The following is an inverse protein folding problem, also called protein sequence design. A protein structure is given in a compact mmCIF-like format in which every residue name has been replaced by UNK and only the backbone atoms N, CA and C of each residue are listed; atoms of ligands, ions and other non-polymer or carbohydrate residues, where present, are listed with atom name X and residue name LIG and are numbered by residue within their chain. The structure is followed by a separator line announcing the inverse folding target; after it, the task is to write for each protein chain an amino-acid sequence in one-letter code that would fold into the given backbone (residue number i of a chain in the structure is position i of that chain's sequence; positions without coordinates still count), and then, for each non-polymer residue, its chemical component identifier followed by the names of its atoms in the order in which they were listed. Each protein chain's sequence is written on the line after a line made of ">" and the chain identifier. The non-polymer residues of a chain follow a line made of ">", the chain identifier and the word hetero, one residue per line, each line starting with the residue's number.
data_IF_719733975983
#
_entry.id   IF_719733975983
#
_cell.length_a   1.000
_cell.length_b   1.000
_cell.length_c   1.000
_cell.angle_alpha   90.00
_cell.angle_beta   90.00
_cell.angle_gamma   90.00
#
_symmetry.space_group_name_H-M   'P 1'
#
loop_
_entity.id
_entity.type
_entity.pdbx_description
1 polymer ?
#
# COMPACT_ATOMS: atom_id res chain seq x y z
N UNK A 1 -13.12 36.00 17.83
CA UNK A 1 -12.86 34.34 17.83
C UNK A 1 -11.35 34.10 17.82
N UNK A 2 -10.60 33.53 18.51
CA UNK A 2 -9.15 33.46 18.98
C UNK A 2 -9.06 31.88 18.25
N UNK A 3 -8.25 31.89 17.74
CA UNK A 3 -8.02 30.41 16.91
C UNK A 3 -6.68 29.61 17.51
N UNK A 4 -6.58 28.72 17.96
CA UNK A 4 -5.74 27.80 18.44
C UNK A 4 -5.45 27.24 17.89
N UNK A 5 -3.94 27.32 17.42
CA UNK A 5 -3.65 25.88 16.47
C UNK A 5 -2.34 25.11 17.39
N UNK A 6 -2.55 24.04 17.37
CA UNK A 6 -1.88 23.14 17.62
C UNK A 6 -0.56 23.17 17.11
N UNK A 7 0.74 23.08 18.13
CA UNK A 7 2.18 22.99 17.36
C UNK A 7 2.24 21.36 16.45
N UNK A 8 1.58 20.85 16.91
CA UNK A 8 2.07 19.08 16.04
C UNK A 8 0.54 18.87 15.35
N UNK A 9 -0.11 20.03 15.13
CA UNK A 9 -1.07 20.24 13.58
C UNK A 9 -0.18 19.59 12.22
N UNK A 10 -0.96 18.85 12.09
CA UNK A 10 -0.56 18.47 10.23
C UNK A 10 -0.70 16.87 9.75
N UNK A 11 0.20 16.50 8.86
CA UNK A 11 0.38 15.17 8.14
C UNK A 11 0.75 13.95 9.13
N UNK A 12 0.58 12.89 9.31
CA UNK A 12 1.50 12.09 9.91
C UNK A 12 2.65 12.07 9.21
N UNK A 13 3.69 11.28 8.91
CA UNK A 13 4.95 10.93 9.02
C UNK A 13 4.83 10.24 7.30
N UNK A 14 4.15 9.30 7.26
CA UNK A 14 3.56 8.48 6.40
C UNK A 14 3.07 9.57 4.99
N UNK A 15 2.26 10.27 5.07
CA UNK A 15 1.92 11.25 4.16
C UNK A 15 2.45 12.92 4.10
N UNK A 16 3.38 12.84 4.91
CA UNK A 16 4.50 14.57 4.85
C UNK A 16 5.43 13.66 4.18
N UNK A 17 6.11 12.75 4.10
CA UNK A 17 6.76 11.80 3.13
C UNK A 17 6.72 11.80 1.63
N UNK A 18 5.19 11.19 1.76
CA UNK A 18 4.75 10.90 0.07
C UNK A 18 4.31 12.31 -0.40
N UNK A 19 3.62 13.02 0.12
CA UNK A 19 3.78 14.44 -0.21
C UNK A 19 4.96 15.25 -0.47
N UNK A 20 5.98 15.04 -0.23
CA UNK A 20 7.47 15.52 -0.15
C UNK A 20 7.99 14.88 -1.49
N UNK A 21 7.56 13.51 -1.50
CA UNK A 21 7.83 12.93 -2.47
C UNK A 21 7.39 13.47 -4.08
N UNK A 22 5.90 13.46 -3.76
CA UNK A 22 5.43 14.15 -5.09
C UNK A 22 5.73 15.58 -5.22
N UNK A 23 5.89 16.25 -4.46
CA UNK A 23 6.86 17.87 -4.45
C UNK A 23 7.76 17.36 -5.63
N UNK A 24 9.21 16.96 -5.20
CA UNK A 24 9.69 16.55 -5.85
C UNK A 24 9.78 16.23 -7.36
N UNK A 25 8.56 15.07 -7.53
CA UNK A 25 8.69 14.77 -9.11
C UNK A 25 7.77 16.04 -9.74
N UNK A 26 6.81 17.10 -8.91
CA UNK A 26 6.44 18.03 -9.79
C UNK A 26 7.53 19.23 -10.00
N UNK A 27 8.53 19.53 -9.32
CA UNK A 27 9.76 20.81 -9.16
C UNK A 27 10.36 19.98 -10.68
N UNK A 28 10.41 18.43 -10.61
CA UNK A 28 11.74 17.77 -11.72
C UNK A 28 10.62 17.72 -12.90
N UNK A 29 9.27 18.06 -12.56
CA UNK A 29 8.43 18.38 -14.18
C UNK A 29 8.46 17.40 -14.94
N UNK A 30 8.17 17.00 -16.16
CA UNK A 30 7.15 16.57 -17.26
C UNK A 30 6.08 15.67 -16.32
N UNK A 31 5.22 14.51 -16.94
CA UNK A 31 4.36 13.62 -16.44
C UNK A 31 4.03 13.21 -15.40
N UNK A 32 3.74 13.94 -14.31
CA UNK A 32 3.41 13.16 -13.04
C UNK A 32 2.03 12.49 -12.90
N UNK A 33 2.04 11.68 -11.58
CA UNK A 33 0.77 11.00 -11.89
C UNK A 33 1.01 10.03 -10.04
N UNK A 34 -0.15 9.77 -9.51
CA UNK A 34 -0.15 8.99 -8.61
C UNK A 34 -1.33 7.85 -9.01
N UNK A 35 -0.79 6.79 -8.38
CA UNK A 35 -1.66 5.37 -8.42
C UNK A 35 -2.98 5.32 -7.09
N UNK A 36 -3.79 5.94 -6.53
CA UNK A 36 -4.48 6.23 -6.17
C UNK A 36 -4.40 7.80 -5.78
N UNK A 37 -5.34 7.65 -4.47
CA UNK A 37 -5.15 9.38 -4.51
C UNK A 37 -4.00 9.46 -3.21
N UNK A 38 -3.60 10.24 -3.46
CA UNK A 38 -2.39 10.48 -2.28
C UNK A 38 -2.75 10.50 -1.04
N UNK A 39 -3.83 11.29 -0.46
CA UNK A 39 -4.50 11.14 0.79
C UNK A 39 -5.96 11.21 0.16
N UNK A 40 -6.61 11.24 1.75
CA UNK A 40 -8.55 11.32 1.06
C UNK A 40 -8.47 12.84 1.59
N UNK A 41 -8.24 13.74 1.08
CA UNK A 41 -8.28 14.99 1.05
C UNK A 41 -8.54 16.07 -0.30
N UNK A 42 -9.75 16.40 -0.08
CA UNK A 42 -10.32 16.59 -1.50
C UNK A 42 -9.33 17.53 -2.02
N UNK A 43 -9.45 18.59 -0.77
CA UNK A 43 -8.77 20.26 -1.37
C UNK A 43 -7.42 20.04 -1.54
N UNK A 44 -6.44 19.04 -1.14
CA UNK A 44 -4.71 18.69 -1.04
C UNK A 44 -4.77 18.02 -2.59
N UNK A 45 -5.93 17.13 -2.73
CA UNK A 45 -6.12 16.48 -4.55
C UNK A 45 -6.29 17.59 -5.67
N UNK A 46 -7.14 18.37 -5.45
CA UNK A 46 -7.23 19.56 -6.34
C UNK A 46 -6.17 20.43 -6.02
N UNK A 47 -5.23 20.69 -5.42
CA UNK A 47 -4.24 21.64 -5.48
C UNK A 47 -3.62 20.95 -6.17
N UNK A 48 -2.85 19.42 -6.30
CA UNK A 48 -1.73 18.56 -7.06
C UNK A 48 -2.72 18.53 -8.49
N UNK A 49 -3.87 18.67 -8.65
CA UNK A 49 -4.18 18.41 -10.34
C UNK A 49 -4.20 19.49 -10.79
N UNK A 50 -4.45 20.95 -10.51
CA UNK A 50 -4.21 22.22 -11.03
C UNK A 50 -2.45 22.40 -11.15
N UNK A 51 -1.69 21.81 -10.44
CA UNK A 51 -0.01 21.41 -10.79
C UNK A 51 0.49 20.16 -11.64
N UNK A 52 -0.87 19.88 -12.74
CA UNK A 52 -0.73 19.33 -13.47
C UNK A 52 -0.35 17.25 -13.31
N UNK A 53 -0.84 17.05 -11.90
CA UNK A 53 -0.46 15.49 -11.19
C UNK A 53 -1.60 14.78 -11.91
N UNK A 54 -1.60 13.88 -12.64
CA UNK A 54 -3.36 12.96 -12.65
C UNK A 54 -3.28 11.76 -11.58
N UNK A 55 -4.28 11.02 -10.92
CA UNK A 55 -4.66 10.41 -9.99
C UNK A 55 -5.13 9.41 -11.51
N UNK A 56 -5.13 8.08 -10.96
CA UNK A 56 -4.91 7.06 -11.68
C UNK A 56 -5.46 5.77 -10.96
N UNK A 57 -6.88 5.89 -10.78
CA UNK A 57 -7.60 4.41 -10.10
C UNK A 57 -7.17 3.18 -10.64
N UNK A 58 -6.44 2.49 -11.41
CA UNK A 58 -6.30 1.42 -11.62
C UNK A 58 -5.39 1.67 -13.28
N UNK A 59 -4.79 -0.25 -13.38
CA UNK A 59 -3.54 0.16 -14.02
C UNK A 59 -4.00 0.49 -15.38
N UNK A 60 -5.36 0.25 -15.78
CA UNK A 60 -6.04 0.22 -17.08
C UNK A 60 -6.07 1.65 -17.32
N UNK A 61 -6.58 2.60 -16.69
CA UNK A 61 -5.96 4.07 -16.53
C UNK A 61 -4.96 4.65 -16.81
N UNK A 62 -4.17 3.50 -16.32
CA UNK A 62 -2.61 4.06 -16.61
C UNK A 62 -1.73 3.55 -18.15
N UNK A 63 -2.44 2.21 -18.48
CA UNK A 63 -2.29 2.19 -19.68
C UNK A 63 -2.71 3.26 -20.89
N UNK A 64 -4.24 3.81 -20.96
CA UNK A 64 -4.80 4.63 -21.25
C UNK A 64 -4.18 5.97 -21.67
N UNK A 65 -3.60 5.69 -20.45
CA UNK A 65 -2.53 7.80 -20.20
C UNK A 65 -1.25 7.30 -21.50
N UNK A 66 -0.81 5.86 -20.88
CA UNK A 66 0.59 5.61 -22.29
C UNK A 66 0.52 5.59 -23.62
N UNK A 67 -1.27 5.38 -23.58
CA UNK A 67 -1.00 5.26 -24.94
C UNK A 67 -0.46 6.34 -26.05
N UNK A 68 -0.80 7.83 -26.04
CA UNK A 68 -0.30 8.68 -26.73
C UNK A 68 1.18 8.68 -26.67
N UNK A 69 1.51 8.31 -25.55
CA UNK A 69 3.27 8.16 -25.76
C UNK A 69 3.73 7.01 -26.73
N UNK A 70 3.04 6.15 -26.84
CA UNK A 70 3.24 4.86 -27.83
C UNK A 70 3.33 5.58 -29.56
N UNK A 71 2.22 6.07 -29.47
CA UNK A 71 2.04 6.43 -30.51
C UNK A 71 2.78 7.73 -31.20
N UNK A 72 3.30 8.37 -29.71
CA UNK A 72 4.41 9.67 -30.82
C UNK A 72 6.19 9.13 -30.74
N UNK A 73 5.65 7.87 -29.54
CA UNK A 73 7.33 7.27 -29.81
C UNK A 73 7.60 6.90 -31.62
N UNK A 74 6.36 6.08 -31.91
CA UNK A 74 6.65 5.66 -33.30
C UNK A 74 7.00 6.51 -34.64
N UNK A 75 6.54 7.90 -34.23
CA UNK A 75 6.82 9.41 -35.04
C UNK A 75 8.06 9.57 -35.05
N UNK A 76 8.49 9.43 -34.09
CA UNK A 76 10.16 10.00 -33.81
C UNK A 76 11.33 8.52 -34.52
N UNK A 77 12.55 9.59 -34.33
CA UNK A 77 13.58 8.73 -35.01
C UNK A 77 14.69 8.45 -33.34
N UNK A 78 14.72 7.26 -33.40
CA UNK A 78 15.31 6.84 -32.15
C UNK A 78 16.82 7.81 -31.41
N UNK A 79 17.29 8.57 -31.75
CA UNK A 79 18.05 9.18 -31.20
C UNK A 79 17.55 10.22 -30.18
N UNK A 80 16.16 10.61 -30.48
CA UNK A 80 15.49 11.28 -29.88
C UNK A 80 14.20 10.90 -28.72
N UNK A 81 14.48 9.64 -29.45
CA UNK A 81 13.67 8.38 -28.39
C UNK A 81 14.28 8.72 -26.57
N UNK A 82 16.05 8.59 -26.88
CA UNK A 82 17.11 8.59 -25.69
C UNK A 82 17.03 9.87 -24.86
N UNK A 83 16.62 11.01 -25.23
CA UNK A 83 15.92 12.22 -24.64
C UNK A 83 15.37 12.09 -23.09
N UNK A 84 14.87 10.87 -22.94
CA UNK A 84 14.23 10.68 -21.66
C UNK A 84 12.38 11.46 -21.07
N UNK A 85 12.36 12.75 -22.64
CA UNK A 85 11.01 13.71 -22.12
C UNK A 85 9.95 12.99 -21.83
N UNK A 86 9.32 11.41 -22.39
CA UNK A 86 8.68 10.78 -22.28
C UNK A 86 8.53 9.86 -20.87
N UNK A 87 8.36 10.01 -20.32
CA UNK A 87 8.24 9.06 -18.98
C UNK A 87 7.16 9.43 -18.25
N UNK A 88 6.39 8.75 -17.44
CA UNK A 88 5.55 9.05 -16.51
C UNK A 88 5.81 8.43 -15.03
N UNK A 89 5.88 9.83 -14.57
CA UNK A 89 6.72 9.72 -12.93
C UNK A 89 5.41 9.42 -12.55
N UNK A 90 5.27 8.42 -12.05
CA UNK A 90 4.19 7.61 -11.41
C UNK A 90 4.63 7.42 -9.80
N UNK A 91 3.67 8.08 -8.78
CA UNK A 91 3.58 7.55 -7.62
C UNK A 91 3.06 6.56 -6.86
N UNK A 92 3.45 5.85 -6.05
CA UNK A 92 2.59 4.69 -5.04
C UNK A 92 2.34 5.71 -3.75
N UNK A 93 0.90 5.53 -3.28
CA UNK A 93 0.91 6.42 -2.43
C UNK A 93 0.67 6.18 -1.22
N UNK A 94 0.95 6.63 0.17
CA UNK A 94 1.29 5.80 1.42
C UNK A 94 1.10 5.21 2.02
N UNK A 95 -0.35 4.33 1.62
CA UNK A 95 -1.14 3.23 1.84
C UNK A 95 -0.55 2.10 0.86
N UNK A 96 0.54 2.17 0.55
CA UNK A 96 0.77 0.81 -0.49
C UNK A 96 -0.21 0.80 -1.65
N UNK A 97 0.23 -0.58 -2.78
CA UNK A 97 -0.26 -1.24 -3.29
C UNK A 97 -0.16 -2.71 -3.72
N UNK A 98 -1.20 -3.42 -3.77
CA UNK A 98 -1.26 -5.03 -4.01
C UNK A 98 0.11 -5.32 -4.94
N UNK A 99 1.20 -5.87 -4.31
CA UNK A 99 2.45 -6.66 -4.84
C UNK A 99 2.48 -6.89 -6.19
N UNK A 100 1.60 -7.56 -6.97
CA UNK A 100 1.14 -7.94 -8.51
C UNK A 100 1.08 -6.77 -8.82
N UNK A 101 0.31 -5.34 -8.58
CA UNK A 101 0.06 -4.24 -9.40
C UNK A 101 1.13 -3.64 -9.51
N UNK A 102 2.24 -3.28 -8.18
CA UNK A 102 3.72 -2.93 -7.91
C UNK A 102 4.01 -3.36 -9.15
N UNK A 103 4.45 -4.52 -9.13
CA UNK A 103 5.46 -5.22 -10.19
C UNK A 103 4.92 -5.08 -11.26
N UNK A 104 3.92 -5.44 -11.75
CA UNK A 104 3.35 -4.68 -13.15
C UNK A 104 3.66 -3.47 -13.60
N UNK A 105 3.16 -2.72 -12.82
CA UNK A 105 3.66 -1.17 -13.07
C UNK A 105 5.19 -0.78 -12.88
N UNK A 106 5.80 -1.50 -12.48
CA UNK A 106 7.94 -1.44 -12.17
C UNK A 106 7.80 -1.78 -13.82
N UNK A 107 7.56 -2.56 -14.37
CA UNK A 107 7.66 -3.07 -15.57
C UNK A 107 7.26 -2.55 -17.01
N UNK A 108 5.84 -1.44 -16.51
CA UNK A 108 5.27 -0.80 -17.35
C UNK A 108 6.92 0.10 -18.26
N UNK A 109 7.22 -0.09 -19.54
CA UNK A 109 7.80 0.80 -20.63
C UNK A 109 7.20 2.06 -20.21
N UNK A 110 8.20 3.07 -20.08
CA UNK A 110 7.71 4.77 -19.99
C UNK A 110 7.30 5.30 -18.74
N UNK A 111 7.44 4.23 -17.44
CA UNK A 111 6.40 4.80 -16.36
C UNK A 111 7.90 4.36 -15.47
N UNK A 112 8.42 5.73 -14.88
CA UNK A 112 9.04 5.35 -13.45
C UNK A 112 8.02 5.68 -12.15
N UNK A 113 8.55 4.32 -11.26
CA UNK A 113 7.34 4.10 -10.15
C UNK A 113 8.58 4.78 -9.17
N UNK A 114 7.67 5.76 -8.59
CA UNK A 114 8.49 6.06 -7.41
C UNK A 114 7.53 5.50 -5.97
N UNK A 115 8.09 4.46 -5.30
CA UNK A 115 7.54 4.22 -3.93
C UNK A 115 7.30 5.40 -2.70
N UNK A 116 6.11 5.76 -2.59
CA UNK A 116 6.16 6.41 -1.05
C UNK A 116 5.08 6.17 -0.47
N UNK A 117 5.13 4.63 -0.54
CA UNK A 117 4.45 3.72 0.65
C UNK A 117 4.77 3.60 2.23
N UNK A 118 4.21 4.11 3.24
CA UNK A 118 4.58 4.56 4.51
C UNK A 118 5.63 3.70 4.87
N UNK A 119 6.89 3.94 5.65
CA UNK A 119 7.98 2.86 5.91
C UNK A 119 7.14 1.70 7.27
N UNK A 120 5.75 2.45 8.05
CA UNK A 120 5.18 1.44 8.90
C UNK A 120 4.19 0.09 7.98
N UNK A 121 4.11 0.85 6.92
CA UNK A 121 2.98 -0.28 6.31
C UNK A 121 3.73 -1.16 5.21
N UNK A 122 5.26 -0.52 4.70
CA UNK A 122 6.37 -1.47 4.05
C UNK A 122 6.62 -2.60 5.03
N UNK A 123 7.18 -2.06 6.21
CA UNK A 123 7.08 -3.00 7.24
C UNK A 123 6.68 -4.00 7.46
N UNK A 124 4.96 -3.78 7.73
CA UNK A 124 4.09 -5.04 7.81
C UNK A 124 4.37 -5.59 6.81
N UNK A 125 4.13 -5.50 5.56
CA UNK A 125 4.08 -5.61 4.21
C UNK A 125 5.34 -7.04 4.53
N UNK A 126 6.55 -6.65 4.70
CA UNK A 126 7.64 -7.40 4.96
C UNK A 126 7.37 -8.20 5.72
N UNK A 127 7.17 -7.99 6.60
CA UNK A 127 7.08 -8.81 8.22
C UNK A 127 6.02 -10.22 7.58
N UNK A 128 4.58 -9.71 6.93
CA UNK A 128 3.91 -10.54 6.05
C UNK A 128 4.24 -11.84 5.17
N UNK A 129 4.71 -10.93 4.47
CA UNK A 129 5.40 -11.79 3.54
C UNK A 129 5.91 -12.88 4.08
N UNK A 130 7.20 -12.55 4.91
CA UNK A 130 8.48 -13.63 5.77
C UNK A 130 7.38 -13.96 7.04
N UNK A 131 6.88 -13.96 7.26
CA UNK A 131 6.07 -14.90 8.77
C UNK A 131 4.78 -15.94 7.81
N UNK A 132 4.73 -15.26 6.67
CA UNK A 132 3.59 -16.62 6.28
C UNK A 132 3.92 -17.09 5.32
N UNK A 133 5.43 -17.18 5.23
CA UNK A 133 6.18 -17.81 4.06
C UNK A 133 6.47 -19.55 5.57
N UNK A 134 6.88 -20.87 5.26
CA UNK A 134 6.76 -21.70 6.21
C UNK A 134 7.56 -22.83 5.35
N UNK A 135 8.35 -22.81 5.18
CA UNK A 135 9.87 -23.84 4.62
C UNK A 135 9.17 -24.06 3.23
N UNK A 136 8.57 -25.57 3.25
CA UNK A 136 8.12 -25.47 1.85
C UNK A 136 6.23 -25.21 1.93
N UNK A 137 5.78 -24.77 2.46
CA UNK A 137 4.70 -24.34 2.98
C UNK A 137 4.15 -23.18 3.36
N UNK A 138 3.33 -22.84 3.69
CA UNK A 138 2.65 -21.66 3.80
C UNK A 138 1.97 -21.16 5.39
N UNK A 139 1.55 -20.36 6.14
CA UNK A 139 0.91 -20.11 7.55
C UNK A 139 -0.41 -18.96 6.71
N UNK A 140 -1.53 -19.57 7.54
CA UNK A 140 -2.86 -18.39 7.18
C UNK A 140 -2.51 -17.06 8.04
N UNK A 141 -2.88 -16.40 7.11
CA UNK A 141 -2.68 -14.56 7.57
C UNK A 141 -4.05 -14.44 8.10
N UNK A 142 -3.98 -13.57 9.60
CA UNK A 142 -5.09 -13.65 10.47
C UNK A 142 -4.99 -11.76 10.52
N UNK A 143 -5.59 -11.29 9.27
CA UNK A 143 -5.37 -9.65 9.55
C UNK A 143 -6.68 -9.30 9.94
N UNK A 144 -6.46 -8.15 11.33
CA UNK A 144 -7.22 -7.59 12.03
C UNK A 144 -7.27 -6.40 11.21
N UNK A 145 -8.54 -5.84 10.58
CA UNK A 145 -8.30 -4.54 9.75
C UNK A 145 -9.66 -4.44 8.88
N UNK A 146 -9.74 -3.68 7.67
CA UNK A 146 -11.23 -3.40 7.51
C UNK A 146 -10.97 -3.90 5.75
N UNK A 147 -11.54 -5.02 5.14
CA UNK A 147 -11.21 -5.49 4.22
C UNK A 147 -11.55 -4.75 2.84
N UNK A 148 -12.05 -3.19 3.57
CA UNK A 148 -12.68 -2.80 2.04
C UNK A 148 -11.44 -1.79 2.03
N UNK A 149 -10.09 -1.29 2.81
CA UNK A 149 -9.77 -0.64 2.58
C UNK A 149 -8.34 -0.93 2.38
N UNK A 150 -7.72 0.48 1.31
CA UNK A 150 -6.29 0.30 0.49
C UNK A 150 -5.41 -0.25 0.92
N UNK A 151 -5.20 -0.06 2.56
CA UNK A 151 -4.18 -0.46 2.62
C UNK A 151 -4.07 -2.20 3.12
N UNK A 152 -5.31 -2.38 3.25
CA UNK A 152 -5.49 -3.85 4.27
C UNK A 152 -5.22 -4.99 2.50
N UNK A 153 -5.90 -4.32 1.59
CA UNK A 153 -5.65 -4.94 0.20
C UNK A 153 -4.21 -5.24 -0.08
N UNK A 154 -3.05 -3.54 0.02
CA UNK A 154 -1.84 -4.20 -0.14
C UNK A 154 -0.99 -5.11 1.09
N UNK A 155 -1.68 -5.23 2.42
CA UNK A 155 -1.12 -6.03 3.28
C UNK A 155 -1.42 -7.23 2.63
N UNK A 156 -2.62 -7.95 2.55
CA UNK A 156 -2.76 -9.41 2.34
C UNK A 156 -2.33 -9.74 0.84
N UNK A 157 -2.08 -8.82 -0.23
CA UNK A 157 -1.42 -9.16 -1.30
C UNK A 157 0.45 -9.79 -1.02
N UNK A 158 0.99 -9.59 0.10
CA UNK A 158 2.31 -9.67 0.41
C UNK A 158 1.89 -11.55 1.16
N UNK A 159 0.97 -11.84 1.66
CA UNK A 159 0.42 -13.06 2.22
C UNK A 159 0.84 -14.36 1.11
N UNK A 160 1.36 -15.35 1.50
CA UNK A 160 2.14 -16.36 0.70
C UNK A 160 1.20 -17.73 1.05
N UNK A 161 0.11 -17.52 1.67
CA UNK A 161 -0.87 -18.62 1.74
C UNK A 161 -2.24 -17.92 2.07
N UNK A 162 -3.21 -18.76 2.62
CA UNK A 162 -4.84 -18.47 2.56
C UNK A 162 -4.74 -17.43 3.64
N UNK A 163 -5.71 -16.29 3.44
CA UNK A 163 -5.53 -14.94 4.45
C UNK A 163 -7.00 -14.88 4.92
N UNK A 164 -7.60 -14.46 6.00
CA UNK A 164 -8.96 -14.36 6.83
C UNK A 164 -8.70 -12.97 7.35
N UNK A 165 -9.39 -11.73 6.69
CA UNK A 165 -9.13 -10.24 7.38
C UNK A 165 -11.22 -10.31 7.98
N UNK A 166 -10.88 -9.69 9.35
CA UNK A 166 -11.73 -9.06 9.87
C UNK A 166 -11.86 -7.90 10.81
N UNK A 167 -12.44 -6.92 10.82
CA UNK A 167 -12.18 -5.59 11.84
C UNK A 167 -13.03 -5.97 13.42
N UNK A 168 -13.73 -7.51 13.12
CA UNK A 168 -13.73 -7.80 14.87
C UNK A 168 -13.19 -8.98 15.35
N UNK A 169 -12.60 -8.79 16.26
CA UNK A 169 -11.81 -9.66 16.87
C UNK A 169 -11.86 -11.54 17.02
N UNK A 170 -13.59 -11.06 17.46
CA UNK A 170 -14.53 -12.58 17.77
C UNK A 170 -13.77 -13.55 16.44
N UNK A 171 -14.26 -12.77 15.31
CA UNK A 171 -14.32 -13.18 14.29
C UNK A 171 -12.94 -14.46 13.69
N UNK A 172 -11.88 -13.43 13.84
CA UNK A 172 -10.41 -13.80 13.65
C UNK A 172 -10.35 -14.89 14.74
N UNK A 173 -10.50 -14.80 16.08
CA UNK A 173 -10.47 -15.59 17.19
C UNK A 173 -11.62 -17.12 17.43
N UNK A 174 -12.64 -17.03 16.66
CA UNK A 174 -13.40 -18.22 16.62
C UNK A 174 -13.10 -19.12 15.10
N UNK A 175 -12.20 -18.31 14.25
CA UNK A 175 -11.71 -19.08 13.16
C UNK A 175 -10.50 -20.00 13.60
N UNK A 176 -9.44 -19.35 14.77
CA UNK A 176 -8.39 -19.93 15.37
C UNK A 176 -9.11 -20.96 15.89
N UNK A 177 -10.33 -20.96 16.60
CA UNK A 177 -10.21 -22.34 17.27
C UNK A 177 -11.26 -23.45 16.55
N UNK A 178 -11.79 -22.83 15.26
CA UNK A 178 -12.20 -23.95 14.31
C UNK A 178 -11.19 -24.48 13.42
N UNK A 179 -9.95 -24.29 13.47
CA UNK A 179 -8.89 -24.70 13.01
C UNK A 179 -7.42 -24.97 13.45
N UNK A 180 -7.89 -25.85 14.76
CA UNK A 180 -6.59 -26.64 15.41
C UNK A 180 -5.93 -27.15 14.17
N UNK A 181 -4.62 -26.85 14.85
CA UNK A 181 -3.69 -27.75 13.84
C UNK A 181 -2.75 -27.02 12.65
N UNK A 182 -3.86 -25.55 12.53
CA UNK A 182 -3.18 -24.23 11.09
C UNK A 182 -2.05 -23.70 11.77
N UNK A 183 -1.15 -23.49 11.29
CA UNK A 183 0.03 -22.68 11.67
C UNK A 183 -0.98 -20.82 11.03
N UNK A 184 -0.60 -20.32 11.96
CA UNK A 184 -1.10 -18.89 12.14
C UNK A 184 -0.26 -17.39 12.25
N UNK A 185 -0.42 -16.83 11.35
CA UNK A 185 0.34 -15.55 11.42
C UNK A 185 -0.59 -14.12 11.84
N UNK A 186 -0.39 -13.60 12.61
CA UNK A 186 -1.50 -12.46 13.35
C UNK A 186 -0.86 -10.56 12.73
N UNK A 187 -1.61 -10.61 11.95
CA UNK A 187 -0.97 -9.10 11.63
C UNK A 187 -2.13 -8.06 12.22
N UNK A 188 -2.41 -6.70 11.90
CA UNK A 188 -3.16 -5.97 11.80
C UNK A 188 -2.60 -4.53 10.84
N UNK A 189 -4.21 -4.12 10.18
CA UNK A 189 -3.82 -2.49 9.43
C UNK A 189 -3.37 -2.10 10.45
N UNK A 190 -2.44 -0.48 9.51
CA UNK A 190 -1.61 0.35 10.82
C UNK A 190 -2.73 1.41 11.39
N UNK A 191 -3.59 1.36 11.30
CA UNK A 191 -4.50 2.25 11.88
C UNK A 191 -5.43 1.55 13.25
N UNK A 192 -5.59 0.43 13.52
CA UNK A 192 -6.30 -0.41 14.05
C UNK A 192 -5.60 -0.43 15.60
N UNK A 193 -6.62 -0.36 16.64
CA UNK A 193 -6.40 0.11 18.03
C UNK A 193 -5.27 -1.02 18.84
N UNK A 194 -4.40 -0.28 19.22
CA UNK A 194 -3.20 -1.63 19.92
C UNK A 194 -3.60 -2.56 20.78
N UNK A 195 -5.16 -1.76 21.93
CA UNK A 195 -4.96 -2.61 22.75
C UNK A 195 -6.45 -4.13 22.37
N UNK A 196 -6.80 -3.41 21.20
CA UNK A 196 -7.49 -4.76 20.88
C UNK A 196 -6.69 -5.78 20.40
N UNK A 197 -5.66 -5.28 19.78
CA UNK A 197 -4.89 -6.22 18.47
C UNK A 197 -3.85 -6.93 19.51
N UNK A 198 -3.69 -6.36 20.93
CA UNK A 198 -2.83 -7.05 22.28
C UNK A 198 -3.86 -8.14 22.95
N UNK A 199 -5.16 -7.65 22.60
CA UNK A 199 -6.42 -8.46 23.46
C UNK A 199 -6.65 -10.18 22.13
N UNK A 200 -6.60 -9.66 20.86
CA UNK A 200 -6.61 -10.91 20.06
C UNK A 200 -5.35 -11.73 20.58
N UNK A 201 -4.27 -11.24 19.87
CA UNK A 201 -3.09 -11.71 20.58
C UNK A 201 -2.84 -12.72 21.51
N UNK A 202 -3.71 -12.15 22.59
CA UNK A 202 -3.64 -13.07 24.02
C UNK A 202 -4.88 -13.94 23.74
N UNK A 203 -6.09 -14.22 23.53
CA UNK A 203 -6.63 -14.72 23.11
C UNK A 203 -6.47 -15.83 22.42
N UNK A 204 -5.47 -15.57 21.09
CA UNK A 204 -5.35 -16.75 20.26
C UNK A 204 -4.11 -17.54 20.89
N UNK A 205 -3.15 -16.76 21.63
CA UNK A 205 -2.10 -17.81 22.38
C UNK A 205 -3.05 -18.46 23.60
N UNK A 206 -3.93 -18.05 24.18
CA UNK A 206 -4.77 -18.91 25.39
C UNK A 206 -5.56 -19.91 24.59
N UNK A 207 -5.88 -19.59 23.31
CA UNK A 207 -6.90 -20.88 22.08
C UNK A 207 -5.59 -22.03 21.36
N UNK A 208 -4.65 -21.43 21.17
CA UNK A 208 -3.78 -22.11 20.29
C UNK A 208 -2.76 -22.91 21.62
N UNK A 209 -3.11 -23.52 22.74
CA UNK A 209 -2.43 -24.29 23.25
C UNK A 209 -1.16 -25.17 23.00
N UNK A 210 -1.22 -25.41 21.55
CA UNK A 210 -0.11 -26.07 20.75
C UNK A 210 0.45 -25.63 19.29
N UNK A 211 0.27 -24.53 19.43
CA UNK A 211 0.98 -24.14 18.03
C UNK A 211 1.57 -22.66 17.80
N UNK A 212 2.40 -22.51 16.85
CA UNK A 212 2.99 -21.27 17.33
C UNK A 212 2.03 -20.10 15.97
N UNK A 213 1.52 -18.83 16.98
CA UNK A 213 0.98 -17.91 16.33
C UNK A 213 2.61 -17.18 16.32
N UNK A 214 2.82 -16.43 15.39
CA UNK A 214 3.90 -16.00 14.77
C UNK A 214 3.26 -14.21 14.53
N UNK A 215 4.00 -13.46 14.60
CA UNK A 215 3.64 -11.93 15.06
C UNK A 215 4.17 -11.32 13.68
N UNK A 216 3.49 -10.62 13.02
CA UNK A 216 4.03 -9.44 11.88
C UNK A 216 3.24 -8.20 12.66
N UNK A 217 4.23 -7.29 13.22
CA UNK A 217 3.89 -6.11 13.56
C UNK A 217 5.12 -4.94 13.21
#
# INVERSE_FOLDING_TARGET
>A
MEVIRSERAGFCMGVALALKKLDMLVEKGGHVGTFGPIIHNPFVLEEYAMKGVRCFGSVQAVKEALEPFYVFLETIDEEKRKEGQLQLNLLIRAHGIPYSTESFLRNLPHVQLMDATCPRVKEAQNAISKATQCGQGTRTLLLFGDANHPEVDGLVSYAKGKYIISPEPEKLIEYAKKNPGEEMVLAAQTTQDRAVFDTIKKALFEAAATQPIIWAT
#
